data_IF_740652366307
#
_entry.id   IF_740652366307
#
_cell.length_a   1.000
_cell.length_b   1.000
_cell.length_c   1.000
_cell.angle_alpha   90.00
_cell.angle_beta   90.00
_cell.angle_gamma   90.00
#
_symmetry.space_group_name_H-M   'P 1'
#
loop_
_entity.id
_entity.type
_entity.pdbx_description
1 polymer ?
#
# COMPACT_ATOMS: atom_id res chain seq x y z
N UNK A 1 12.70 27.28 -15.13
CA UNK A 1 12.06 27.16 -16.67
C UNK A 1 12.03 25.84 -16.90
N UNK A 2 13.44 25.53 -17.08
CA UNK A 2 13.28 24.11 -18.06
C UNK A 2 12.60 22.63 -17.32
N UNK A 3 12.86 22.72 -16.33
CA UNK A 3 11.91 21.91 -15.12
C UNK A 3 10.39 21.75 -15.80
N UNK A 4 10.09 23.07 -16.01
CA UNK A 4 8.45 23.62 -16.14
C UNK A 4 7.94 22.85 -17.78
N UNK A 5 9.12 23.01 -18.58
CA UNK A 5 9.40 22.52 -19.98
C UNK A 5 8.84 21.38 -19.96
N UNK A 6 10.18 20.56 -19.40
CA UNK A 6 10.05 19.31 -19.06
C UNK A 6 8.60 18.40 -18.98
N UNK A 7 8.03 18.80 -17.39
CA UNK A 7 7.23 18.59 -17.18
C UNK A 7 5.73 18.53 -18.04
N UNK A 8 5.32 19.78 -19.24
CA UNK A 8 4.61 19.78 -19.83
C UNK A 8 4.65 18.63 -20.96
N UNK A 9 6.00 18.95 -21.23
CA UNK A 9 6.59 17.52 -22.93
C UNK A 9 6.12 16.30 -21.98
N UNK A 10 6.32 15.98 -20.69
CA UNK A 10 5.90 14.69 -20.22
C UNK A 10 4.49 14.42 -20.15
N UNK A 11 3.71 15.09 -20.16
CA UNK A 11 2.21 15.06 -19.78
C UNK A 11 1.42 15.19 -21.55
N UNK A 12 2.18 15.65 -22.15
CA UNK A 12 1.56 15.31 -23.84
C UNK A 12 2.45 14.29 -24.26
N UNK A 13 3.13 13.70 -24.43
CA UNK A 13 3.20 12.50 -24.11
C UNK A 13 2.15 10.95 -24.01
N UNK A 14 2.08 11.43 -22.68
CA UNK A 14 0.63 10.46 -22.47
C UNK A 14 0.19 11.01 -22.71
N UNK A 15 -0.39 11.99 -23.21
CA UNK A 15 -1.51 12.13 -24.03
C UNK A 15 -1.83 11.74 -25.26
N UNK A 16 -0.68 12.38 -26.27
CA UNK A 16 -0.46 11.44 -27.55
C UNK A 16 -0.73 9.68 -27.27
N UNK A 17 -0.40 9.11 -26.49
CA UNK A 17 -0.24 7.72 -26.42
C UNK A 17 -2.17 7.37 -25.62
N UNK A 18 -2.66 7.99 -24.93
CA UNK A 18 -3.98 8.09 -24.59
C UNK A 18 -5.15 8.21 -25.78
N UNK A 19 -4.25 9.49 -27.10
CA UNK A 19 -5.31 9.37 -28.16
C UNK A 19 -5.04 8.08 -28.95
N UNK A 20 -3.80 7.57 -29.12
CA UNK A 20 -3.73 6.39 -29.58
C UNK A 20 -4.55 5.04 -29.10
N UNK A 21 -4.64 5.31 -28.14
CA UNK A 21 -5.32 4.21 -27.65
C UNK A 21 -6.83 3.79 -27.70
N UNK A 22 -7.63 5.25 -27.68
CA UNK A 22 -8.91 5.65 -28.03
C UNK A 22 -8.90 5.19 -29.24
N UNK A 23 -8.23 4.60 -30.65
CA UNK A 23 -8.23 4.25 -31.56
C UNK A 23 -7.88 2.95 -31.70
N UNK A 24 -6.98 2.33 -30.93
CA UNK A 24 -6.19 0.95 -31.81
C UNK A 24 -6.56 0.19 -30.55
N UNK A 25 -7.17 0.09 -29.47
CA UNK A 25 -6.59 -0.51 -28.34
C UNK A 25 -5.74 -1.77 -28.04
N UNK A 26 -4.94 -1.13 -27.75
CA UNK A 26 -2.99 -2.21 -27.93
C UNK A 26 -3.70 -3.22 -26.54
N UNK A 27 -3.09 -4.32 -27.30
CA UNK A 27 -2.78 -5.70 -26.55
C UNK A 27 -1.67 -5.52 -25.17
N UNK A 28 -1.44 -6.16 -24.79
CA UNK A 28 -0.54 -6.06 -23.35
C UNK A 28 0.99 -5.59 -23.74
N UNK A 29 1.05 -6.53 -24.75
CA UNK A 29 2.54 -6.68 -25.45
C UNK A 29 2.99 -5.06 -26.05
N UNK A 30 2.01 -4.69 -26.93
CA UNK A 30 2.47 -3.27 -27.44
C UNK A 30 2.37 -1.94 -26.60
N UNK A 31 1.63 -2.65 -25.28
CA UNK A 31 1.50 -1.54 -24.34
C UNK A 31 3.28 -1.42 -23.91
N UNK A 32 3.48 -2.90 -23.33
CA UNK A 32 5.15 -2.75 -23.12
C UNK A 32 5.63 -2.22 -24.14
N UNK A 33 5.69 -2.44 -25.02
CA UNK A 33 6.77 -1.42 -25.83
C UNK A 33 6.76 0.01 -26.36
N UNK A 34 5.89 0.46 -26.17
CA UNK A 34 4.84 1.54 -26.18
C UNK A 34 5.90 2.17 -24.38
N UNK A 35 5.62 1.41 -23.43
CA UNK A 35 6.09 2.06 -22.20
C UNK A 35 7.52 1.90 -22.30
N UNK A 36 8.31 1.24 -22.89
CA UNK A 36 9.94 1.09 -23.34
C UNK A 36 10.45 2.39 -24.22
N UNK A 37 9.27 2.81 -25.38
CA UNK A 37 9.22 3.88 -25.94
C UNK A 37 9.64 4.89 -24.91
N UNK A 38 8.77 5.21 -24.14
CA UNK A 38 8.55 6.56 -23.00
C UNK A 38 9.80 6.23 -22.40
N UNK A 39 10.27 4.68 -21.71
CA UNK A 39 11.43 4.94 -20.92
C UNK A 39 12.28 5.48 -21.24
N UNK A 40 12.69 5.60 -22.73
CA UNK A 40 14.34 6.36 -23.75
C UNK A 40 13.47 7.93 -23.55
N UNK A 41 12.36 8.31 -23.81
CA UNK A 41 12.06 9.40 -23.09
C UNK A 41 12.45 10.41 -22.22
N UNK A 42 11.74 9.76 -21.18
CA UNK A 42 11.88 10.03 -20.03
C UNK A 42 12.77 9.93 -19.33
N UNK A 43 13.83 9.02 -19.69
CA UNK A 43 15.05 8.54 -18.69
C UNK A 43 16.05 9.96 -18.49
N UNK A 44 16.04 10.36 -19.43
CA UNK A 44 16.67 11.53 -19.90
C UNK A 44 16.55 13.23 -19.16
N UNK A 45 15.17 13.16 -18.68
CA UNK A 45 14.41 14.26 -18.08
C UNK A 45 14.31 14.94 -16.64
N UNK A 46 15.34 13.77 -15.85
CA UNK A 46 14.92 13.61 -14.74
C UNK A 46 13.71 13.90 -14.19
N UNK A 47 12.51 13.28 -14.53
CA UNK A 47 10.99 13.35 -13.78
C UNK A 47 11.01 13.14 -12.55
N UNK A 48 10.37 13.89 -11.54
CA UNK A 48 10.23 14.05 -9.97
C UNK A 48 9.12 12.06 -10.17
N UNK A 49 9.52 11.44 -8.94
CA UNK A 49 8.71 10.18 -8.85
C UNK A 49 7.56 10.43 -8.44
N UNK A 50 7.12 11.17 -7.86
CA UNK A 50 5.67 11.30 -7.73
C UNK A 50 4.83 11.59 -8.68
N UNK A 51 5.28 12.29 -9.91
CA UNK A 51 5.02 12.37 -11.34
C UNK A 51 4.53 11.57 -12.20
N UNK A 52 6.40 10.79 -12.56
CA UNK A 52 6.37 9.66 -13.25
C UNK A 52 5.69 8.68 -12.77
N UNK A 53 5.23 8.26 -11.11
CA UNK A 53 4.35 7.30 -10.79
C UNK A 53 3.34 7.32 -11.16
N UNK A 54 2.20 9.02 -11.05
CA UNK A 54 0.99 9.34 -11.71
C UNK A 54 0.95 8.68 -12.84
N UNK A 55 1.60 9.51 -13.77
CA UNK A 55 2.05 9.25 -15.35
C UNK A 55 1.51 7.20 -15.82
N UNK A 56 2.41 6.82 -15.23
CA UNK A 56 2.24 5.13 -15.04
C UNK A 56 0.59 4.85 -14.81
N UNK A 57 0.50 4.99 -13.33
CA UNK A 57 -0.78 4.99 -13.42
C UNK A 57 -1.89 5.48 -14.31
N UNK A 58 -1.76 6.39 -14.82
CA UNK A 58 -2.71 6.84 -15.78
C UNK A 58 -2.98 6.26 -16.77
N UNK A 59 -1.59 5.86 -17.33
CA UNK A 59 -1.84 5.07 -18.64
C UNK A 59 -2.73 3.61 -18.24
N UNK A 60 -2.17 2.86 -17.33
CA UNK A 60 -2.51 1.73 -17.22
C UNK A 60 -4.10 2.09 -16.84
N UNK A 61 -4.37 3.14 -16.56
CA UNK A 61 -6.23 3.25 -16.06
C UNK A 61 -6.56 3.51 -17.43
N UNK A 62 -6.21 3.72 -18.49
CA UNK A 62 -6.74 4.33 -19.56
C UNK A 62 -7.60 3.05 -19.82
N UNK A 63 -9.23 3.35 -20.34
CA UNK A 63 -10.62 2.59 -20.63
C UNK A 63 -10.36 1.36 -21.52
N UNK A 64 -9.21 1.56 -22.19
CA UNK A 64 -8.86 0.22 -22.89
C UNK A 64 -8.42 -0.86 -22.49
N UNK A 65 -7.85 -0.97 -21.23
CA UNK A 65 -7.36 -1.94 -20.36
C UNK A 65 -8.26 -2.14 -19.63
N UNK A 66 -9.43 -1.56 -19.26
CA UNK A 66 -10.79 -2.78 -18.67
C UNK A 66 -11.11 -3.75 -19.15
N UNK A 67 -10.77 -5.09 -18.04
CA UNK A 67 -11.40 -6.33 -18.59
C UNK A 67 -12.39 -6.00 -19.48
N UNK A 68 -12.93 -7.15 -20.59
CA UNK A 68 -14.32 -6.98 -21.19
C UNK A 68 -14.98 -8.25 -20.52
N UNK A 69 -14.32 -9.37 -19.89
CA UNK A 69 -14.85 -10.31 -19.10
C UNK A 69 -14.07 -11.00 -18.13
N UNK A 70 -14.61 -11.66 -17.63
CA UNK A 70 -12.92 -12.89 -16.54
C UNK A 70 -12.13 -13.45 -17.32
N UNK A 71 -12.34 -13.94 -18.21
CA UNK A 71 -11.69 -14.90 -18.98
C UNK A 71 -10.56 -13.89 -19.52
N UNK A 72 -11.20 -12.94 -19.99
CA UNK A 72 -9.71 -11.74 -20.76
C UNK A 72 -9.17 -11.49 -20.04
N UNK A 73 -9.67 -10.94 -18.40
CA UNK A 73 -9.13 -10.47 -17.23
C UNK A 73 -7.97 -11.42 -16.61
N UNK A 74 -7.96 -13.00 -17.21
CA UNK A 74 -7.40 -13.84 -16.36
C UNK A 74 -6.20 -14.17 -17.70
N UNK A 75 -6.34 -14.06 -18.95
CA UNK A 75 -5.32 -14.15 -20.29
C UNK A 75 -4.49 -12.60 -19.97
N UNK A 76 -4.90 -11.54 -19.62
CA UNK A 76 -4.45 -10.61 -19.60
C UNK A 76 -3.11 -10.47 -18.33
N UNK A 77 -4.01 -10.83 -17.09
CA UNK A 77 -2.79 -11.20 -16.30
C UNK A 77 -1.74 -12.06 -16.49
N UNK A 78 -2.23 -13.20 -16.66
CA UNK A 78 -0.91 -14.32 -17.54
C UNK A 78 -0.03 -13.65 -18.07
N UNK A 79 -0.05 -12.43 -19.46
CA UNK A 79 0.53 -11.54 -20.18
C UNK A 79 1.24 -10.73 -19.52
N UNK A 80 1.23 -11.19 -18.50
CA UNK A 80 1.95 -9.77 -17.83
C UNK A 80 3.04 -10.20 -16.89
N UNK A 81 2.76 -11.68 -16.01
CA UNK A 81 3.75 -12.12 -15.45
C UNK A 81 5.32 -11.73 -16.08
N UNK A 82 5.53 -12.21 -17.48
CA UNK A 82 7.29 -12.19 -18.18
C UNK A 82 7.67 -10.47 -18.34
N UNK A 83 6.65 -9.61 -17.53
CA UNK A 83 7.33 -8.06 -17.65
C UNK A 83 7.57 -8.00 -16.17
N UNK A 84 7.06 -8.38 -15.05
CA UNK A 84 7.45 -8.03 -14.04
C UNK A 84 8.84 -8.08 -13.40
N UNK A 85 9.56 -8.83 -14.12
CA UNK A 85 11.04 -8.75 -14.10
C UNK A 85 11.73 -7.87 -14.84
N UNK A 86 11.47 -7.51 -16.17
CA UNK A 86 11.63 -6.24 -17.10
C UNK A 86 12.73 -5.78 -16.43
N UNK A 87 13.76 -5.35 -17.36
CA UNK A 87 14.69 -4.71 -16.56
C UNK A 87 14.69 -2.84 -17.28
N UNK A 88 13.41 -3.09 -18.13
CA UNK A 88 13.18 -1.52 -18.38
C UNK A 88 11.96 -1.67 -17.53
N UNK A 89 12.72 -0.18 -16.37
CA UNK A 89 11.44 0.72 -15.06
C UNK A 89 10.15 0.94 -15.73
N UNK A 90 9.64 1.04 -16.94
CA UNK A 90 8.80 1.96 -17.22
C UNK A 90 7.51 0.60 -17.58
N UNK A 91 8.55 -0.74 -18.55
CA UNK A 91 7.93 -1.75 -18.40
C UNK A 91 7.23 -2.66 -17.30
N UNK A 92 8.64 -2.69 -16.47
CA UNK A 92 8.19 -3.32 -15.14
C UNK A 92 6.66 -2.34 -14.28
N UNK A 93 6.89 -1.07 -13.87
CA UNK A 93 5.92 0.07 -13.11
C UNK A 93 4.78 -0.56 -13.87
N UNK A 94 4.56 -0.46 -15.22
CA UNK A 94 3.19 -0.39 -16.37
C UNK A 94 2.98 -1.73 -15.95
N UNK A 95 3.54 -3.27 -16.15
CA UNK A 95 2.90 -3.99 -15.60
C UNK A 95 2.77 -4.37 -14.14
N UNK A 96 2.89 -3.85 -13.36
CA UNK A 96 2.87 -4.08 -11.71
C UNK A 96 1.23 -2.53 -11.43
N UNK A 97 1.33 -2.29 -12.68
CA UNK A 97 -0.03 -1.21 -12.51
C UNK A 97 -1.01 -1.78 -13.33
N UNK A 98 -0.97 -2.43 -14.49
CA UNK A 98 -2.18 -2.83 -15.21
C UNK A 98 -2.42 -4.45 -14.65
N UNK A 99 -1.60 -4.88 -13.57
CA UNK A 99 -2.17 -5.92 -12.94
C UNK A 99 -2.91 -5.88 -11.90
N UNK A 100 -2.80 -4.64 -11.11
CA UNK A 100 -4.29 -4.16 -10.57
C UNK A 100 -5.50 -4.12 -11.19
N UNK A 101 -5.47 -3.74 -12.26
CA UNK A 101 -6.67 -3.06 -13.31
C UNK A 101 -7.44 -4.58 -13.71
N UNK A 102 -6.22 -5.57 -14.05
CA UNK A 102 -7.17 -6.57 -14.66
C UNK A 102 -7.18 -7.80 -13.24
N UNK A 103 -6.85 -7.28 -12.20
CA UNK A 103 -7.02 -7.96 -11.38
C UNK A 103 -8.53 -7.95 -10.39
N UNK A 104 -9.11 -6.74 -11.08
CA UNK A 104 -10.27 -6.11 -10.33
C UNK A 104 -11.30 -7.03 -11.17
N UNK A 105 -11.01 -7.25 -12.35
CA UNK A 105 -12.00 -8.00 -13.52
C UNK A 105 -11.92 -9.34 -13.62
N UNK A 106 -11.22 -10.12 -12.26
CA UNK A 106 -11.40 -11.68 -12.17
C UNK A 106 -12.70 -12.12 -11.53
N UNK A 107 -12.90 -13.57 -11.36
CA UNK A 107 -14.48 -13.99 -11.20
C UNK A 107 -13.81 -14.20 -9.82
N UNK A 108 -14.37 -13.63 -8.90
CA UNK A 108 -14.48 -13.70 -7.33
C UNK A 108 -14.92 -15.15 -7.04
N UNK A 109 -15.81 -16.21 -8.09
CA UNK A 109 -16.93 -17.15 -7.52
C UNK A 109 -15.96 -18.23 -8.29
N UNK A 110 -14.64 -17.75 -9.48
CA UNK A 110 -13.66 -19.04 -10.02
C UNK A 110 -13.05 -20.23 -8.54
N UNK A 111 -12.93 -21.24 -9.48
CA UNK A 111 -12.73 -22.29 -8.86
C UNK A 111 -11.17 -21.81 -7.97
N UNK A 112 -10.16 -21.27 -8.71
CA UNK A 112 -9.12 -20.93 -8.20
C UNK A 112 -8.34 -19.82 -8.04
N UNK A 113 -9.86 -18.76 -7.61
CA UNK A 113 -9.46 -17.12 -7.32
C UNK A 113 -8.48 -16.94 -6.19
N UNK A 114 -8.50 -17.91 -4.90
CA UNK A 114 -7.76 -17.23 -4.04
C UNK A 114 -6.27 -17.75 -4.53
N UNK A 115 -5.89 -18.69 -5.14
CA UNK A 115 -4.32 -18.97 -5.28
C UNK A 115 -4.34 -18.26 -6.43
N UNK A 116 -5.09 -17.57 -7.70
CA UNK A 116 -4.58 -16.54 -8.46
C UNK A 116 -4.31 -15.48 -7.65
N UNK A 117 -5.23 -14.87 -6.87
CA UNK A 117 -4.89 -13.45 -5.94
C UNK A 117 -3.63 -13.55 -5.48
N UNK A 118 -3.23 -14.87 -4.74
CA UNK A 118 -2.14 -15.28 -3.86
C UNK A 118 -0.88 -15.01 -4.26
N UNK A 119 -1.00 -15.84 -5.89
CA UNK A 119 0.05 -15.46 -6.97
C UNK A 119 0.62 -13.83 -7.09
N UNK A 120 -0.58 -13.23 -7.56
CA UNK A 120 -0.83 -11.52 -8.20
C UNK A 120 -0.05 -11.36 -6.90
N UNK A 121 -0.51 -11.23 -5.72
CA UNK A 121 -0.01 -10.46 -4.84
C UNK A 121 1.85 -11.07 -4.02
N UNK A 122 1.95 -12.42 -4.63
CA UNK A 122 3.44 -12.79 -4.46
C UNK A 122 4.29 -12.43 -5.09
N UNK A 123 4.35 -12.28 -6.46
CA UNK A 123 4.19 -11.66 -7.68
C UNK A 123 4.89 -10.31 -7.55
N UNK A 124 3.84 -9.50 -7.11
CA UNK A 124 3.95 -8.08 -7.03
C UNK A 124 4.95 -7.92 -5.56
N UNK A 125 5.25 -8.84 -4.44
CA UNK A 125 5.77 -8.74 -3.44
C UNK A 125 7.12 -8.94 -4.25
N UNK A 126 7.27 -10.14 -4.83
CA UNK A 126 9.04 -10.12 -5.55
C UNK A 126 9.60 -9.43 -6.18
N UNK A 127 8.57 -8.41 -6.99
CA UNK A 127 9.30 -7.33 -7.88
C UNK A 127 9.38 -6.39 -7.01
N UNK A 128 9.30 -6.15 -6.47
CA UNK A 128 9.43 -4.90 -5.05
C UNK A 128 11.05 -5.24 -4.80
N UNK A 129 10.83 -6.63 -4.03
CA UNK A 129 12.31 -7.10 -3.31
C UNK A 129 13.45 -7.49 -4.13
N UNK A 130 13.24 -7.69 -5.29
CA UNK A 130 14.34 -7.50 -6.68
C UNK A 130 14.48 -6.16 -6.82
N UNK A 131 13.45 -5.08 -6.72
CA UNK A 131 14.35 -3.77 -6.67
C UNK A 131 14.92 -3.82 -5.87
N UNK A 132 14.90 -4.26 -5.00
CA UNK A 132 16.13 -3.33 -3.71
C UNK A 132 17.20 -4.57 -4.13
N UNK A 133 17.56 -5.79 -4.72
CA UNK A 133 18.40 -6.49 -4.62
C UNK A 133 19.89 -6.28 -4.97
N UNK A 134 19.48 -5.20 -5.98
CA UNK A 134 20.20 -4.52 -7.14
C UNK A 134 21.43 -3.38 -6.76
N UNK A 135 22.22 -4.32 -5.87
CA UNK A 135 23.36 -3.38 -5.19
C UNK A 135 23.56 -2.04 -5.16
N UNK A 136 23.06 -1.14 -4.23
CA UNK A 136 22.79 -0.12 -3.76
C UNK A 136 22.42 1.07 -4.84
N UNK A 137 21.35 1.56 -4.47
CA UNK A 137 21.11 2.78 -5.04
C UNK A 137 20.83 2.70 -6.78
N UNK A 138 20.03 2.03 -7.24
CA UNK A 138 19.59 2.19 -8.58
C UNK A 138 18.04 2.73 -8.45
N UNK A 139 18.60 3.93 -8.37
CA UNK A 139 17.40 5.25 -8.66
C UNK A 139 16.21 4.96 -9.80
N UNK A 140 16.58 4.14 -10.93
CA UNK A 140 15.91 3.89 -12.39
C UNK A 140 14.31 3.05 -11.71
N UNK A 141 14.74 1.69 -10.40
CA UNK A 141 13.85 1.08 -9.78
C UNK A 141 12.81 1.51 -9.29
N UNK A 142 12.56 3.25 -8.22
CA UNK A 142 11.88 3.36 -7.57
C UNK A 142 10.69 3.59 -7.60
N UNK A 143 10.50 4.14 -9.03
CA UNK A 143 8.78 4.10 -9.83
C UNK A 143 8.01 2.73 -9.08
N UNK A 144 8.97 1.45 -10.14
CA UNK A 144 8.27 0.31 -9.61
C UNK A 144 8.15 0.00 -8.19
N UNK A 145 8.97 0.24 -7.56
CA UNK A 145 8.90 -0.07 -6.32
C UNK A 145 7.57 0.72 -5.53
N UNK A 146 7.21 1.35 -5.88
CA UNK A 146 6.05 2.72 -5.45
C UNK A 146 4.87 1.98 -6.14
N UNK A 147 4.39 1.96 -7.23
CA UNK A 147 3.60 1.39 -8.05
C UNK A 147 3.37 -0.54 -7.61
N UNK A 148 4.37 -1.18 -7.51
CA UNK A 148 4.63 -2.86 -6.33
C UNK A 148 3.94 -2.45 -5.36
N UNK A 149 4.26 -1.32 -4.56
CA UNK A 149 3.42 -1.19 -2.90
C UNK A 149 2.54 -1.26 -3.40
N UNK A 150 1.55 -0.18 -3.44
CA UNK A 150 0.74 0.28 -3.92
C UNK A 150 -0.37 -0.63 -4.22
N UNK A 151 0.13 -1.37 -5.78
CA UNK A 151 -0.74 -2.03 -6.44
C UNK A 151 -1.41 -3.40 -5.56
N UNK A 152 0.14 -3.83 -4.57
CA UNK A 152 -0.10 -5.16 -3.76
C UNK A 152 -1.38 -4.41 -2.48
N UNK A 153 -1.36 -3.14 -2.16
CA UNK A 153 -2.19 -2.80 -0.99
C UNK A 153 -3.72 -2.68 -1.72
N UNK A 154 -3.73 -2.19 -2.79
CA UNK A 154 -5.00 -1.83 -3.48
C UNK A 154 -5.83 -3.22 -3.65
N UNK A 155 -4.79 -4.28 -4.54
CA UNK A 155 -5.07 -5.57 -4.43
C UNK A 155 -5.90 -6.10 -3.51
N UNK A 156 -5.23 -6.25 -2.35
CA UNK A 156 -5.27 -6.92 -0.96
C UNK A 156 -6.33 -6.77 -0.52
N UNK A 157 -7.01 -5.10 -0.71
CA UNK A 157 -7.99 -4.56 0.13
C UNK A 157 -9.49 -4.92 -0.54
N UNK A 158 -8.95 -5.07 -2.18
CA UNK A 158 -10.24 -4.95 -2.53
C UNK A 158 -10.84 -6.53 -3.02
N UNK A 159 -9.78 -7.19 -2.81
CA UNK A 159 -9.94 -8.62 -2.57
C UNK A 159 -10.14 -9.63 -1.49
N UNK A 160 -9.56 -8.89 -0.07
CA UNK A 160 -10.43 -9.43 1.29
C UNK A 160 -11.10 -8.79 1.26
N UNK A 161 -12.34 -8.01 0.71
CA UNK A 161 -13.53 -7.68 0.96
C UNK A 161 -14.47 -8.93 0.06
N UNK A 162 -14.05 -9.67 -1.03
CA UNK A 162 -14.69 -10.50 -1.44
C UNK A 162 -14.33 -11.38 -1.38
N UNK A 163 -13.51 -11.85 -0.88
CA UNK A 163 -12.64 -13.28 -0.29
C UNK A 163 -12.38 -13.41 1.14
N UNK A 164 -13.54 -13.16 2.09
CA UNK A 164 -13.05 -12.76 3.66
C UNK A 164 -12.84 -13.69 4.32
N UNK A 165 -13.13 -15.45 3.77
CA UNK A 165 -13.01 -16.64 4.52
C UNK A 165 -11.74 -16.73 4.34
N UNK A 166 -10.88 -16.60 3.10
CA UNK A 166 -9.87 -16.73 3.12
C UNK A 166 -8.53 -16.08 2.21
N UNK A 167 -9.02 -14.79 2.80
CA UNK A 167 -7.78 -13.93 2.41
C UNK A 167 -6.60 -13.74 3.29
N UNK A 168 -6.22 -14.49 4.31
CA UNK A 168 -5.54 -14.26 5.34
C UNK A 168 -3.87 -14.44 4.76
N UNK A 169 -3.70 -15.35 3.72
CA UNK A 169 -2.41 -15.59 3.21
C UNK A 169 -2.25 -14.50 2.38
N UNK A 170 -3.31 -13.84 1.44
CA UNK A 170 -2.20 -12.49 0.68
C UNK A 170 -2.40 -11.53 1.41
N UNK A 171 -3.27 -11.16 2.79
CA UNK A 171 -3.22 -10.14 3.56
C UNK A 171 -2.36 -10.02 4.59
N UNK A 172 -1.86 -11.35 4.78
CA UNK A 172 0.08 -11.65 5.67
C UNK A 172 0.66 -10.93 5.17
N UNK A 173 0.57 -11.69 3.64
CA UNK A 173 1.79 -11.88 2.71
C UNK A 173 2.33 -10.38 2.42
N UNK A 174 1.01 -9.38 2.01
CA UNK A 174 0.91 -7.46 2.04
C UNK A 174 1.29 -7.26 3.30
N UNK A 175 1.18 -7.25 4.58
CA UNK A 175 1.80 -6.51 5.54
C UNK A 175 2.91 -7.31 6.14
N UNK A 176 3.29 -8.29 5.92
CA UNK A 176 4.85 -8.46 6.03
C UNK A 176 5.50 -7.74 4.70
N UNK A 177 4.91 -7.77 3.31
CA UNK A 177 5.79 -6.64 2.40
C UNK A 177 5.85 -5.48 3.27
N UNK A 178 4.44 -4.56 4.02
CA UNK A 178 4.47 -3.25 4.13
C UNK A 178 5.75 -3.15 5.08
N UNK A 179 5.01 -4.06 6.09
CA UNK A 179 6.34 -3.69 7.83
C UNK A 179 7.67 -3.98 7.16
N UNK A 180 8.16 -4.81 6.35
CA UNK A 180 9.31 -4.40 5.89
C UNK A 180 9.75 -3.66 5.35
N UNK A 181 9.05 -2.63 4.60
CA UNK A 181 9.09 -1.66 3.93
C UNK A 181 9.71 -0.31 5.20
N UNK A 182 8.83 -0.54 6.22
CA UNK A 182 8.86 0.31 7.28
C UNK A 182 9.75 0.60 8.21
N UNK A 183 10.20 -0.93 8.04
CA UNK A 183 11.79 -0.99 9.50
C UNK A 183 13.03 -0.89 8.96
N UNK A 184 12.87 -0.95 7.14
CA UNK A 184 14.15 -0.03 6.97
C UNK A 184 14.22 0.95 6.04
N UNK A 185 14.03 2.20 6.89
CA UNK A 185 14.12 3.26 6.39
C UNK A 185 15.24 3.79 5.66
N UNK A 186 16.85 3.31 6.03
CA UNK A 186 17.72 3.07 5.33
C UNK A 186 17.54 2.28 3.81
N UNK A 187 16.74 1.53 3.79
CA UNK A 187 16.95 0.69 2.31
C UNK A 187 15.69 1.57 1.70
N UNK A 188 14.54 2.21 1.96
CA UNK A 188 13.71 2.93 1.64
C UNK A 188 14.49 4.09 0.81
N UNK A 189 15.05 3.74 -0.48
CA UNK A 189 15.95 4.74 -1.07
C UNK A 189 14.92 6.52 -1.42
N UNK A 190 13.72 6.04 -0.69
CA UNK A 190 13.05 7.68 -1.35
C UNK A 190 11.88 7.45 0.39
N UNK A 191 11.67 8.93 0.54
CA UNK A 191 10.57 9.55 1.22
C UNK A 191 9.47 8.91 1.07
N UNK A 192 8.91 9.23 -0.61
CA UNK A 192 7.92 8.90 -1.16
C UNK A 192 7.02 7.43 -0.83
N UNK A 193 8.27 6.54 -0.85
CA UNK A 193 7.58 4.68 -1.11
C UNK A 193 7.50 4.66 0.55
N UNK A 194 7.90 5.09 1.81
CA UNK A 194 7.34 5.16 2.95
C UNK A 194 6.51 5.76 3.19
N UNK A 195 5.65 7.02 2.67
CA UNK A 195 4.72 7.67 2.78
C UNK A 195 3.46 6.41 1.80
N UNK A 196 3.72 5.98 1.01
CA UNK A 196 2.95 5.10 0.22
C UNK A 196 2.62 3.81 0.88
N UNK A 197 3.80 3.44 1.40
CA UNK A 197 3.85 1.96 2.91
C UNK A 197 2.75 2.52 4.10
N UNK A 198 3.00 3.53 4.58
CA UNK A 198 2.22 4.11 5.60
C UNK A 198 1.01 4.49 5.70
N UNK A 199 0.45 4.81 4.40
CA UNK A 199 -0.91 4.94 3.46
C UNK A 199 -1.59 3.57 3.07
N UNK A 200 -0.66 2.91 2.93
CA UNK A 200 -1.33 1.12 2.77
C UNK A 200 -1.71 0.26 4.07
N UNK A 201 -0.47 0.40 4.76
CA UNK A 201 -0.61 -0.19 6.09
C UNK A 201 -1.70 0.56 7.00
N UNK A 202 -1.76 2.05 6.99
CA UNK A 202 -3.05 2.70 7.76
C UNK A 202 -4.27 1.71 6.93
N UNK A 203 -4.84 1.71 5.86
CA UNK A 203 -6.02 1.16 5.35
C UNK A 203 -6.07 -0.25 5.46
N UNK A 204 -4.88 -0.80 5.33
CA UNK A 204 -5.38 -2.64 5.27
C UNK A 204 -5.39 -2.62 7.26
N UNK A 205 -5.02 -1.43 8.22
CA UNK A 205 -5.55 -2.07 9.42
C UNK A 205 -6.56 -1.58 9.47
N UNK A 206 -7.32 -0.48 9.36
CA UNK A 206 -8.73 0.27 9.28
C UNK A 206 -10.02 -0.65 8.48
N UNK A 207 -9.44 -1.13 7.41
CA UNK A 207 -10.12 -1.78 6.70
C UNK A 207 -10.75 -3.56 7.43
N UNK A 208 -12.03 -3.70 7.80
CA UNK A 208 -12.77 -4.68 8.40
C UNK A 208 -12.30 -6.00 7.39
N UNK A 209 -12.32 -5.80 6.44
CA UNK A 209 -12.33 -6.87 5.48
C UNK A 209 -10.73 -7.74 5.62
N UNK A 210 -9.63 -6.82 5.67
CA UNK A 210 -8.13 -7.38 6.07
C UNK A 210 -7.94 -7.31 7.41
N UNK A 211 -8.45 -6.65 8.29
CA UNK A 211 -8.31 -6.73 9.80
C UNK A 211 -9.10 -7.75 10.41
N UNK A 212 -10.34 -8.47 10.04
CA UNK A 212 -11.01 -9.41 10.80
C UNK A 212 -10.90 -10.89 10.39
N UNK A 213 -10.18 -10.86 9.32
CA UNK A 213 -9.64 -12.29 8.35
C UNK A 213 -8.67 -12.59 9.45
N UNK A 214 -7.67 -11.75 9.85
CA UNK A 214 -6.66 -12.08 11.05
C UNK A 214 -6.98 -12.64 11.92
N UNK A 215 -6.20 -14.09 12.80
CA UNK A 215 -6.43 -14.28 14.15
C UNK A 215 -6.03 -13.15 15.15
N UNK A 216 -5.87 -13.44 16.53
CA UNK A 216 -5.72 -12.52 17.51
C UNK A 216 -4.34 -12.45 17.07
N UNK A 217 -3.10 -13.56 17.36
CA UNK A 217 -2.31 -14.09 17.29
C UNK A 217 -1.34 -12.63 16.29
N UNK A 218 -1.73 -13.20 15.11
CA UNK A 218 -1.50 -12.69 13.70
C UNK A 218 -1.43 -10.55 13.85
N UNK A 219 -2.97 -10.67 14.84
CA UNK A 219 -2.95 -8.89 14.64
C UNK A 219 -2.01 -8.45 15.69
N UNK A 220 -1.41 -9.14 17.36
CA UNK A 220 -0.99 -9.09 18.01
C UNK A 220 0.64 -9.18 17.31
N UNK A 221 1.08 -9.56 16.68
CA UNK A 221 2.02 -9.60 15.42
C UNK A 221 2.21 -8.11 14.92
N UNK A 222 1.31 -8.04 14.17
CA UNK A 222 1.40 -7.41 13.21
C UNK A 222 1.38 -5.62 13.90
N UNK A 223 0.85 -5.87 14.96
CA UNK A 223 1.07 -3.97 15.54
C UNK A 223 2.05 -4.22 16.61
N UNK A 224 2.53 -5.31 17.55
CA UNK A 224 4.34 -5.51 17.65
C UNK A 224 5.12 -4.87 17.34
N UNK A 225 5.08 -5.46 15.92
CA UNK A 225 6.37 -5.05 14.93
C UNK A 225 6.13 -3.61 14.36
N UNK A 226 4.76 -2.86 13.92
CA UNK A 226 4.83 -1.61 13.61
C UNK A 226 5.05 -0.87 14.98
N UNK A 227 4.80 -1.25 16.30
CA UNK A 227 5.20 -0.61 17.43
C UNK A 227 6.56 -0.46 17.58
N UNK A 228 7.17 -1.63 17.46
CA UNK A 228 8.73 -1.36 17.20
C UNK A 228 9.07 -0.22 16.46
N UNK A 229 8.90 -0.44 14.77
CA UNK A 229 8.95 0.77 14.03
C UNK A 229 8.81 1.98 14.77
N UNK A 230 7.78 2.56 15.25
CA UNK A 230 7.43 3.51 15.28
C UNK A 230 8.05 4.70 16.31
N UNK A 231 8.67 3.16 17.25
CA UNK A 231 9.30 3.79 18.92
C UNK A 231 10.76 3.57 17.98
N UNK A 232 11.32 3.07 17.23
CA UNK A 232 12.54 3.13 16.87
C UNK A 232 13.11 4.13 16.39
N UNK A 233 13.35 5.37 16.17
CA UNK A 233 13.70 6.38 15.60
C UNK A 233 14.74 6.83 15.42
N UNK A 234 15.71 5.82 15.62
CA UNK A 234 17.13 5.82 15.94
C UNK A 234 17.38 5.71 14.09
N UNK A 235 16.52 4.88 13.67
CA UNK A 235 17.08 4.94 12.09
C UNK A 235 16.23 5.42 10.86
N UNK A 236 15.21 6.56 11.45
CA UNK A 236 14.92 7.67 10.97
C UNK A 236 15.68 8.87 10.74
N UNK A 237 16.72 9.20 10.04
CA UNK A 237 17.22 9.87 9.79
C UNK A 237 17.36 11.59 9.60
N UNK A 238 17.73 12.17 9.90
CA UNK A 238 17.26 13.97 10.17
C UNK A 238 16.73 14.43 9.31
N UNK A 239 16.17 13.66 7.99
CA UNK A 239 15.27 14.37 6.83
C UNK A 239 13.95 13.28 6.84
N UNK A 240 13.92 12.31 7.47
CA UNK A 240 12.70 11.75 7.22
C UNK A 240 11.95 11.80 8.55
N UNK A 241 12.65 12.52 9.99
CA UNK A 241 11.94 12.82 11.47
C UNK A 241 11.33 13.69 11.23
N UNK A 242 10.62 14.10 9.74
CA UNK A 242 9.47 14.94 9.82
C UNK A 242 8.22 15.37 11.43
N UNK A 243 7.87 15.96 11.61
CA UNK A 243 6.72 15.98 12.28
C UNK A 243 5.03 15.26 11.04
N UNK A 244 5.30 15.86 10.05
CA UNK A 244 4.58 15.23 9.36
C UNK A 244 4.75 13.27 8.90
N UNK A 245 5.97 12.96 9.05
CA UNK A 245 6.02 11.40 8.98
C UNK A 245 5.78 10.32 10.48
N UNK A 246 6.01 11.28 11.67
CA UNK A 246 5.76 10.57 12.46
C UNK A 246 4.15 10.56 12.82
N UNK A 247 3.80 12.01 12.61
CA UNK A 247 1.96 12.54 12.46
C UNK A 247 1.70 11.61 11.89
N UNK A 248 1.96 10.71 10.56
CA UNK A 248 1.27 9.71 9.58
C UNK A 248 1.22 8.34 10.21
N UNK A 249 2.33 8.37 11.14
CA UNK A 249 2.88 6.75 11.28
C UNK A 249 1.73 6.61 12.77
N UNK A 250 1.25 7.64 13.78
CA UNK A 250 0.58 7.73 14.59
C UNK A 250 -0.60 7.96 14.22
N UNK A 251 -1.23 8.07 12.97
CA UNK A 251 -2.44 7.89 12.02
C UNK A 251 -2.88 6.36 11.89
N UNK A 252 -1.85 5.93 11.57
CA UNK A 252 -1.45 4.38 11.46
C UNK A 252 -2.65 3.44 12.18
N UNK A 253 -2.32 3.97 13.89
CA UNK A 253 -2.75 2.67 14.97
C UNK A 253 -4.44 4.16 15.30
N UNK A 254 -4.23 4.78 15.07
CA UNK A 254 -5.72 5.74 15.26
C UNK A 254 -6.69 5.05 14.76
N UNK A 255 -6.94 3.96 15.59
CA UNK A 255 -8.24 2.99 15.25
C UNK A 255 -8.82 2.18 16.34
N UNK A 256 -10.27 2.14 16.65
CA UNK A 256 -10.91 1.24 17.78
C UNK A 256 -10.32 -0.13 17.72
N UNK A 257 -10.43 -0.48 16.75
CA UNK A 257 -10.12 -2.27 16.55
C UNK A 257 -8.50 -2.11 17.08
N UNK A 258 -7.68 -1.36 16.33
CA UNK A 258 -6.32 -1.48 16.63
C UNK A 258 -5.54 -1.21 17.80
N UNK A 259 -6.32 0.05 18.71
CA UNK A 259 -5.66 0.39 19.89
C UNK A 259 -6.33 -0.69 20.88
N UNK A 260 -7.47 -1.31 20.61
CA UNK A 260 -7.83 -2.30 21.48
C UNK A 260 -7.00 -3.23 21.36
N UNK A 261 -6.60 -3.88 20.17
CA UNK A 261 -5.13 -5.05 19.73
C UNK A 261 -3.76 -4.54 20.84
N UNK A 262 -3.75 -3.25 20.46
CA UNK A 262 -2.61 -2.76 20.91
C UNK A 262 -2.78 -3.04 22.92
N UNK A 263 -3.84 -2.24 23.53
CA UNK A 263 -4.39 -2.79 24.67
C UNK A 263 -4.10 -4.16 25.37
N UNK A 264 -4.80 -4.98 24.34
CA UNK A 264 -4.32 -6.21 24.90
C UNK A 264 -2.80 -7.03 24.08
N UNK A 265 -1.95 -6.55 24.44
CA UNK A 265 -0.69 -7.06 24.05
C UNK A 265 -0.16 -7.34 25.01
N UNK A 266 0.40 -8.84 24.86
CA UNK A 266 1.00 -9.45 26.17
C UNK A 266 2.17 -8.91 27.10
N UNK A 267 3.28 -8.30 26.03
CA UNK A 267 4.25 -6.91 26.51
C UNK A 267 3.44 -4.82 26.76
N UNK A 268 3.38 -4.98 27.93
CA UNK A 268 3.03 -3.84 28.16
C UNK A 268 4.23 -2.88 28.24
N UNK A 269 5.11 -3.11 27.81
CA UNK A 269 6.42 -2.21 27.77
C UNK A 269 5.97 -1.10 26.55
N UNK A 270 6.28 -2.39 25.31
CA UNK A 270 5.59 -1.26 24.27
C UNK A 270 4.80 -0.35 24.24
N UNK A 271 3.53 -0.36 24.75
CA UNK A 271 2.54 0.18 25.88
C UNK A 271 2.76 1.63 26.48
N UNK A 272 3.73 1.26 27.29
CA UNK A 272 4.30 2.43 27.80
C UNK A 272 5.42 3.61 27.24
N UNK A 273 6.25 2.61 26.43
CA UNK A 273 6.64 3.71 25.37
C UNK A 273 6.01 4.26 24.27
N UNK A 274 5.12 3.62 23.88
CA UNK A 274 3.98 4.61 22.96
C UNK A 274 3.50 5.91 24.03
N UNK A 275 2.84 5.63 24.84
CA UNK A 275 2.32 6.70 25.69
C UNK A 275 2.97 7.76 25.97
N UNK A 276 4.43 7.01 26.63
CA UNK A 276 5.35 8.61 26.66
C UNK A 276 5.47 9.50 25.48
N UNK A 277 6.32 8.63 24.58
CA UNK A 277 6.54 9.39 22.64
C UNK A 277 4.91 9.95 22.46
N UNK A 278 3.89 9.82 23.02
CA UNK A 278 2.43 10.17 22.29
C UNK A 278 2.33 11.84 23.05
N UNK A 279 2.65 11.92 24.28
CA UNK A 279 2.56 12.88 25.13
C UNK A 279 2.91 14.36 24.24
N UNK A 280 3.95 14.38 23.48
CA UNK A 280 4.37 15.55 22.87
C UNK A 280 3.66 16.23 21.58
N UNK A 281 2.46 15.60 20.80
CA UNK A 281 2.29 16.04 20.00
C UNK A 281 0.68 15.96 19.52
N UNK A 282 -0.06 17.22 19.43
CA UNK A 282 -1.41 17.15 18.87
C UNK A 282 -2.64 16.38 18.82
N UNK A 283 -1.78 15.20 17.53
CA UNK A 283 -2.55 13.90 17.30
C UNK A 283 -2.50 13.03 17.86
N UNK A 284 -1.60 12.62 19.05
CA UNK A 284 -1.02 11.61 19.97
C UNK A 284 -1.47 12.41 21.14
N UNK A 285 -2.23 13.35 21.36
CA UNK A 285 -3.12 13.75 22.65
C UNK A 285 -4.62 13.05 22.42
N UNK A 286 -4.88 13.16 21.34
CA UNK A 286 -6.17 12.75 20.72
C UNK A 286 -6.07 10.82 20.85
N UNK A 287 -5.25 10.63 20.01
CA UNK A 287 -4.69 9.06 20.37
C UNK A 287 -4.81 8.64 22.05
N UNK A 288 -3.97 9.28 23.05
CA UNK A 288 -3.83 9.20 24.31
C UNK A 288 -5.80 8.93 24.81
N UNK A 289 -6.01 9.85 24.58
CA UNK A 289 -7.46 10.26 25.24
C UNK A 289 -8.48 8.90 24.16
N UNK A 290 -8.14 8.39 23.36
CA UNK A 290 -8.74 7.55 22.94
C UNK A 290 -8.26 6.23 23.45
N UNK A 291 -6.92 5.89 23.52
CA UNK A 291 -6.45 4.79 23.92
C UNK A 291 -6.90 4.81 25.79
N UNK A 292 -6.97 5.79 26.39
CA UNK A 292 -8.03 5.83 27.84
C UNK A 292 -8.85 5.58 27.65
N UNK A 293 -9.59 6.03 26.75
CA UNK A 293 -11.09 5.74 26.58
C UNK A 293 -11.44 4.19 26.27
N UNK A 294 -11.13 3.53 25.56
CA UNK A 294 -10.98 2.39 24.80
C UNK A 294 -10.43 1.44 26.35
N UNK A 295 -9.45 1.90 26.92
CA UNK A 295 -9.00 1.38 28.48
C UNK A 295 -10.10 1.49 29.62
N UNK A 296 -11.22 2.05 29.65
CA UNK A 296 -11.74 1.90 30.21
C UNK A 296 -12.72 0.67 30.65
N UNK A 297 -13.21 -0.11 31.37
CA UNK A 297 -14.12 -1.01 31.69
C UNK A 297 -15.57 0.39 31.36
N UNK A 298 -16.34 -0.40 30.55
CA UNK A 298 -18.05 0.36 30.44
C UNK A 298 -18.45 -0.03 31.86
N UNK A 299 -18.05 0.70 33.14
CA UNK A 299 -19.23 0.95 33.83
C UNK A 299 -20.27 1.24 33.16
N UNK A 300 -20.95 0.15 33.30
CA UNK A 300 -22.50 -0.29 33.07
C UNK A 300 -23.32 1.17 34.17
N UNK A 301 -23.40 2.19 33.77
CA UNK A 301 -24.38 3.32 34.12
C UNK A 301 -26.02 2.15 35.01
N UNK A 302 -25.79 2.03 35.83
CA UNK A 302 -26.59 1.56 37.25
C UNK A 302 -27.26 2.63 37.77
N UNK A 303 -27.50 3.54 36.92
CA UNK A 303 -28.45 4.98 36.66
C UNK A 303 -29.83 5.16 36.33
N UNK A 304 -30.78 3.47 36.30
CA UNK A 304 -31.95 3.46 35.97
C UNK A 304 -32.61 2.79 37.32
N UNK A 305 -32.37 2.41 38.17
CA UNK A 305 -32.60 1.64 38.88
C UNK A 305 -32.76 2.17 40.19
N UNK A 306 -32.76 3.18 40.49
CA UNK A 306 -32.97 4.29 41.64
C UNK A 306 -34.03 5.64 41.50
N UNK A 307 -35.21 5.30 40.66
CA UNK A 307 -35.75 6.35 41.09
C UNK A 307 -37.42 6.00 40.85
N UNK A 308 -37.58 4.97 41.06
CA UNK A 308 -39.65 4.13 41.35
C UNK A 308 -39.13 4.04 43.04
N UNK A 309 -39.10 4.62 43.72
CA UNK A 309 -39.28 4.17 45.22
C UNK A 309 -39.09 5.98 45.90
N UNK A 310 -39.97 7.02 45.59
CA UNK A 310 -40.49 7.73 46.39
C UNK A 310 -41.36 9.44 45.72
N UNK A 311 -42.40 9.27 45.54
CA UNK A 311 -43.35 10.21 44.85
C UNK A 311 -44.86 8.93 44.63
#
# INVERSE_FOLDING_TARGET
>A
MEAMNSLTSCEEEILLLSRKYDVSKPSVHEAMKDAETLDKIFSSQGIPLILESRLVTAVANHSCFHPVNPLNAEVQVNSLLPYLSSPCRWVRSLACSLLRVFASGLDPKGEHIETQVTIICKNLQTTYEESLTVTVKDARFHVCQVIACSSLCLITISWAALLPLNAVKFVLLTLRTVLNILSNPDKCANAFLYQVALDGLGKLLKCPATWNVLSILEKQDTVTEYLHILLDQSKCKDKLADDIVKARMLAVIDNADVLHTILNLPNKLELEKLLKTSAGFITADHLLKRITAVGRPMEITEHYLHNASTG
#
